data_IF_943563043197
#
_entry.id   IF_943563043197
#
_cell.length_a   1.000
_cell.length_b   1.000
_cell.length_c   1.000
_cell.angle_alpha   90.00
_cell.angle_beta   90.00
_cell.angle_gamma   90.00
#
_symmetry.space_group_name_H-M   'P 1'
#
loop_
_entity.id
_entity.type
_entity.pdbx_description
1 polymer ?
#
# COMPACT_ATOMS: atom_id res chain seq x y z
N UNK A 1 -16.52 1.44 5.07
CA UNK A 1 -15.22 2.50 4.97
C UNK A 1 -14.76 3.78 5.17
N UNK A 2 -13.91 3.98 6.03
CA UNK A 2 -13.58 5.70 5.88
C UNK A 2 -13.59 6.92 4.67
N UNK A 3 -13.96 7.60 4.84
CA UNK A 3 -13.67 8.69 3.47
C UNK A 3 -12.07 8.50 3.41
N UNK A 4 -11.03 8.53 4.39
CA UNK A 4 -9.57 8.97 3.78
C UNK A 4 -8.95 7.42 3.54
N UNK A 5 -9.61 6.19 3.83
CA UNK A 5 -9.46 4.77 3.13
C UNK A 5 -10.21 4.59 1.55
N UNK A 6 -10.98 5.33 1.39
CA UNK A 6 -11.73 5.00 -0.01
C UNK A 6 -10.77 6.11 -0.57
N UNK A 7 -10.22 7.31 -0.44
CA UNK A 7 -9.55 7.82 -0.92
C UNK A 7 -8.45 7.34 -1.39
N UNK A 8 -7.54 6.98 -0.33
CA UNK A 8 -6.45 5.89 -0.43
C UNK A 8 -6.48 5.18 -1.93
N UNK A 9 -7.24 4.15 -1.60
CA UNK A 9 -7.45 3.77 -2.42
C UNK A 9 -7.47 4.05 -4.04
N UNK A 10 -8.07 4.83 -4.04
CA UNK A 10 -8.69 6.02 -5.44
C UNK A 10 -7.49 6.24 -5.65
N UNK A 11 -6.47 6.70 -4.92
CA UNK A 11 -5.29 7.59 -5.33
C UNK A 11 -4.60 6.38 -5.62
N UNK A 12 -4.13 5.30 -5.21
CA UNK A 12 -3.46 4.28 -5.75
C UNK A 12 -4.18 3.41 -6.86
N UNK A 13 -5.35 3.55 -7.19
CA UNK A 13 -6.04 3.17 -8.66
C UNK A 13 -5.72 3.93 -9.71
N UNK A 14 -5.58 5.07 -9.52
CA UNK A 14 -6.13 6.25 -10.36
C UNK A 14 -4.18 6.39 -10.57
N UNK A 15 -3.01 6.00 -9.53
CA UNK A 15 -1.90 5.90 -10.44
C UNK A 15 -1.26 5.04 -10.69
N UNK A 16 -1.71 3.74 -10.70
CA UNK A 16 -1.80 2.67 -11.24
C UNK A 16 -2.16 2.59 -12.36
N UNK A 17 -3.61 2.72 -12.61
CA UNK A 17 -3.86 3.61 -13.91
C UNK A 17 -3.48 4.28 -15.10
N UNK A 18 -2.64 5.55 -14.97
CA UNK A 18 -1.67 6.21 -15.41
C UNK A 18 -0.67 5.67 -15.91
N UNK A 19 -0.13 4.49 -14.76
CA UNK A 19 1.34 4.16 -14.96
C UNK A 19 0.88 2.79 -16.22
N UNK A 20 -0.26 2.86 -16.73
CA UNK A 20 -0.47 2.05 -18.12
C UNK A 20 -0.74 0.65 -17.34
N UNK A 21 -1.09 0.27 -15.89
CA UNK A 21 -1.00 -1.04 -15.27
C UNK A 21 -2.59 -1.10 -15.81
N UNK A 22 -2.66 -3.02 -15.52
CA UNK A 22 -4.30 -3.62 -15.08
C UNK A 22 -4.44 -3.97 -13.98
N UNK A 23 -5.33 -3.02 -13.62
CA UNK A 23 -5.68 -2.90 -11.83
C UNK A 23 -7.29 -3.98 -11.79
N UNK A 24 -7.07 -5.25 -11.12
CA UNK A 24 -7.92 -5.95 -10.38
C UNK A 24 -8.53 -5.26 -9.10
N UNK A 25 -9.69 -5.59 -8.78
CA UNK A 25 -10.25 -5.47 -7.30
C UNK A 25 -9.96 -6.77 -6.66
N UNK A 26 -9.84 -6.85 -5.45
CA UNK A 26 -9.78 -7.96 -4.65
C UNK A 26 -10.73 -7.76 -3.18
N UNK A 27 -11.07 -9.06 -3.05
CA UNK A 27 -11.68 -9.06 -1.68
C UNK A 27 -10.97 -9.27 -0.84
N UNK A 28 -10.82 -7.54 -0.06
CA UNK A 28 -9.50 -7.68 1.19
C UNK A 28 -10.33 -8.23 2.68
N UNK A 29 -11.58 -8.88 2.92
CA UNK A 29 -11.59 -9.52 3.58
C UNK A 29 -11.30 -11.00 3.48
N UNK A 30 -11.27 -11.55 2.17
CA UNK A 30 -10.99 -12.81 1.90
C UNK A 30 -9.86 -12.95 1.91
N UNK A 31 -9.24 -12.36 0.70
CA UNK A 31 -7.98 -12.24 -0.09
C UNK A 31 -6.65 -11.90 0.77
N UNK A 32 -7.03 -10.82 1.72
CA UNK A 32 -5.90 -9.58 2.38
C UNK A 32 -5.98 -8.83 1.64
N UNK A 33 -5.97 -8.52 0.41
CA UNK A 33 -5.40 -7.53 -0.72
C UNK A 33 -6.56 -6.64 -1.10
N UNK A 34 -6.41 -5.32 -1.34
CA UNK A 34 -7.28 -4.48 -2.17
C UNK A 34 -7.18 -4.87 -3.38
N UNK A 35 -6.01 -5.16 -4.12
CA UNK A 35 -5.91 -4.70 -5.66
C UNK A 35 -4.48 -5.16 -5.61
N UNK A 36 -4.66 -6.53 -6.84
CA UNK A 36 -3.99 -7.32 -8.14
C UNK A 36 -3.39 -5.60 -9.25
N UNK A 37 -1.95 -6.01 -9.32
CA UNK A 37 -1.53 -4.90 -10.70
C UNK A 37 -0.86 -5.95 -11.73
N UNK A 38 -0.91 -5.66 -12.74
CA UNK A 38 -0.32 -6.35 -13.81
C UNK A 38 -0.21 -5.91 -14.97
N UNK A 39 0.97 -6.05 -16.22
CA UNK A 39 1.22 -4.90 -16.76
C UNK A 39 0.26 -5.83 -18.05
N UNK A 40 -0.11 -5.24 -18.86
CA UNK A 40 -0.94 -5.52 -19.87
C UNK A 40 -0.44 -6.60 -20.60
N UNK A 41 0.63 -6.93 -21.09
CA UNK A 41 1.35 -7.94 -21.08
C UNK A 41 1.38 -9.08 -20.20
N UNK A 42 1.12 -10.72 -20.68
CA UNK A 42 1.45 -11.45 -19.53
C UNK A 42 2.94 -12.18 -19.53
N UNK A 43 3.83 -10.82 -19.65
CA UNK A 43 5.37 -11.44 -19.49
C UNK A 43 6.00 -11.25 -18.12
N UNK A 44 5.26 -9.86 -17.81
CA UNK A 44 5.89 -9.70 -16.25
C UNK A 44 4.86 -10.57 -14.85
N UNK A 45 5.11 -10.61 -14.02
CA UNK A 45 5.05 -11.02 -12.92
C UNK A 45 3.65 -9.80 -12.31
N UNK A 46 2.41 -10.61 -12.02
CA UNK A 46 1.43 -9.52 -10.95
C UNK A 46 2.17 -9.22 -9.93
N UNK A 47 1.79 -8.27 -8.91
CA UNK A 47 1.88 -7.73 -7.43
C UNK A 47 0.67 -7.37 -7.59
N UNK A 48 0.44 -7.78 -5.88
CA UNK A 48 -0.78 -7.65 -5.32
C UNK A 48 -0.92 -6.79 -3.84
N UNK A 49 -1.97 -5.94 -3.26
CA UNK A 49 -1.16 -5.13 -2.22
C UNK A 49 -2.97 -4.76 -1.46
N UNK A 50 -2.00 -4.65 -0.47
CA UNK A 50 -3.20 -4.03 0.67
C UNK A 50 -2.97 -2.43 0.70
N UNK A 51 -4.20 -1.66 0.90
CA UNK A 51 -4.29 -0.28 0.76
C UNK A 51 -4.39 -0.01 2.20
N UNK A 52 -3.35 0.90 2.78
CA UNK A 52 -3.72 1.21 4.32
C UNK A 52 -3.27 2.90 4.09
N UNK A 53 -4.07 3.54 5.20
CA UNK A 53 -3.84 5.19 5.47
C UNK A 53 -3.52 5.19 6.85
N UNK A 54 -2.81 6.35 6.84
CA UNK A 54 -2.78 7.00 8.39
C UNK A 54 -2.67 8.26 8.75
N UNK A 55 -3.15 9.08 9.50
CA UNK A 55 -3.15 10.19 10.10
C UNK A 55 -1.88 10.60 10.36
N UNK A 56 -0.91 9.80 11.09
CA UNK A 56 -0.38 10.20 11.87
C UNK A 56 1.06 9.28 11.74
N UNK A 57 1.94 9.36 10.69
CA UNK A 57 3.08 8.71 10.47
C UNK A 57 3.87 8.76 11.60
N UNK A 58 4.25 8.53 12.20
CA UNK A 58 4.96 8.21 13.36
C UNK A 58 6.68 7.95 12.91
N UNK A 59 7.61 9.09 12.67
CA UNK A 59 8.82 9.21 12.77
C UNK A 59 9.73 9.95 13.52
N UNK A 60 10.14 9.36 14.24
CA UNK A 60 10.90 9.82 15.29
C UNK A 60 12.38 10.34 14.30
N UNK A 61 13.05 11.07 14.95
CA UNK A 61 13.87 11.67 14.45
C UNK A 61 15.39 10.91 13.78
N UNK A 62 16.40 10.63 13.01
CA UNK A 62 17.21 10.01 12.62
C UNK A 62 16.44 9.21 11.41
N UNK A 63 15.56 8.60 11.76
CA UNK A 63 15.35 7.27 11.21
C UNK A 63 14.22 7.31 9.63
N UNK A 64 14.74 7.17 8.39
CA UNK A 64 13.67 7.86 7.25
C UNK A 64 12.77 6.38 7.07
N UNK A 65 11.92 6.25 8.27
CA UNK A 65 11.42 5.59 8.16
C UNK A 65 9.68 6.05 8.67
N UNK A 66 9.06 5.52 7.83
CA UNK A 66 7.18 5.62 8.56
C UNK A 66 7.02 4.19 9.44
N UNK A 67 6.38 4.41 10.45
CA UNK A 67 5.60 3.71 10.88
C UNK A 67 4.28 3.74 11.06
N UNK A 68 3.92 2.71 10.86
CA UNK A 68 2.29 2.38 10.65
C UNK A 68 2.59 0.84 11.60
N UNK A 69 0.81 1.23 12.78
CA UNK A 69 0.52 0.30 13.70
C UNK A 69 -0.65 -0.38 13.79
N UNK A 70 -1.41 0.01 12.54
CA UNK A 70 -2.80 -0.09 11.98
C UNK A 70 -3.60 -1.22 11.58
N UNK A 71 -2.24 -2.31 11.24
CA UNK A 71 -2.92 -3.88 10.99
C UNK A 71 -3.27 -4.89 11.87
N UNK A 72 -3.98 -5.25 12.07
CA UNK A 72 -4.36 -6.44 13.25
C UNK A 72 -3.51 -7.72 12.42
N UNK A 73 -3.22 -8.58 13.66
CA UNK A 73 -2.20 -9.43 13.50
C UNK A 73 -2.90 -10.69 12.29
N UNK A 74 -4.27 -10.59 11.76
CA UNK A 74 -4.74 -12.02 10.87
C UNK A 74 -4.88 -10.93 9.94
N UNK A 75 -4.85 -9.42 9.47
CA UNK A 75 -4.72 -9.22 8.06
C UNK A 75 -3.28 -8.84 7.83
N UNK A 76 -2.32 -8.72 8.87
CA UNK A 76 -0.62 -9.13 8.75
C UNK A 76 -0.43 -10.46 7.93
N UNK A 77 -1.15 -11.38 8.65
CA UNK A 77 -0.62 -12.53 8.47
C UNK A 77 -1.25 -12.76 7.02
N UNK A 78 -1.98 -12.27 6.61
CA UNK A 78 -2.64 -12.59 5.12
C UNK A 78 -1.77 -12.09 4.07
N UNK A 79 -0.73 -11.02 4.46
CA UNK A 79 0.29 -10.62 3.53
C UNK A 79 1.66 -10.79 3.73
N UNK A 80 2.20 -11.15 5.21
CA UNK A 80 2.91 -11.45 5.35
C UNK A 80 4.00 -13.11 5.26
N UNK A 81 5.31 -13.49 4.53
CA UNK A 81 5.60 -14.62 4.05
C UNK A 81 5.53 -14.46 2.90
N UNK A 82 6.59 -15.77 2.68
CA UNK A 82 6.49 -16.21 1.54
C UNK A 82 6.22 -16.88 0.50
N UNK A 83 4.86 -17.95 1.27
CA UNK A 83 4.15 -18.91 1.01
C UNK A 83 2.93 -18.33 -0.19
N UNK A 84 2.86 -17.02 -0.63
CA UNK A 84 2.07 -16.40 -1.60
C UNK A 84 2.83 -16.71 -2.52
N UNK A 85 2.29 -17.44 -4.00
CA UNK A 85 2.90 -17.33 -5.31
C UNK A 85 2.71 -16.02 -6.10
N UNK A 86 2.08 -15.15 -5.46
CA UNK A 86 2.19 -13.58 -6.17
C UNK A 86 2.38 -12.36 -5.16
N UNK A 87 3.46 -12.09 -5.14
CA UNK A 87 4.34 -10.94 -3.93
C UNK A 87 3.14 -9.96 -3.62
N UNK A 88 2.95 -9.60 -2.49
CA UNK A 88 1.77 -9.18 -1.83
C UNK A 88 2.78 -7.87 -0.82
N UNK A 89 2.44 -6.76 -1.16
CA UNK A 89 2.87 -5.43 -0.56
C UNK A 89 1.95 -4.47 0.06
N UNK A 90 2.07 -4.10 0.90
CA UNK A 90 1.36 -2.87 2.14
C UNK A 90 1.70 -1.51 1.62
N UNK A 91 0.46 -1.04 0.97
CA UNK A 91 0.80 0.49 0.45
C UNK A 91 0.06 1.38 1.22
N UNK A 92 0.80 2.08 1.63
CA UNK A 92 0.83 3.19 2.75
C UNK A 92 0.75 4.65 2.30
N UNK A 93 -0.85 5.24 2.56
CA UNK A 93 -1.10 6.84 2.10
C UNK A 93 -0.75 7.65 3.38
N UNK A 94 -0.44 9.25 3.55
CA UNK A 94 -0.14 9.71 4.33
C UNK A 94 -1.05 10.63 4.67
N UNK A 95 -2.56 10.78 5.15
CA UNK A 95 -3.45 11.90 5.08
C UNK A 95 -3.76 12.02 6.61
N UNK A 96 -2.95 13.28 6.71
CA UNK A 96 -3.18 13.95 8.09
C UNK A 96 -4.84 14.36 8.43
N UNK A 97 -5.13 14.71 9.19
CA UNK A 97 -6.64 15.07 9.07
C UNK A 97 -7.39 16.34 9.15
N UNK A 98 -6.27 16.99 8.96
CA UNK A 98 -6.54 18.97 8.27
C UNK A 98 -6.84 18.09 6.88
N UNK A 99 -8.13 18.70 6.20
CA UNK A 99 -8.23 18.72 4.40
C UNK A 99 -7.29 19.32 4.03
N UNK A 100 -6.06 19.98 4.21
CA UNK A 100 -5.45 21.05 3.53
C UNK A 100 -4.34 20.43 2.88
N UNK A 101 -4.54 19.01 2.55
CA UNK A 101 -3.93 17.69 1.77
C UNK A 101 -4.34 17.77 0.10
N UNK A 102 -5.27 18.05 0.16
CA UNK A 102 -5.98 18.13 -0.83
C UNK A 102 -6.91 19.78 -1.26
N UNK A 103 -6.18 20.01 -2.69
CA UNK A 103 -6.44 21.59 -3.14
C UNK A 103 -7.22 21.26 -4.82
N UNK A 104 -8.21 21.80 -4.78
CA UNK A 104 -8.47 22.03 -6.18
C UNK A 104 -8.47 23.50 -6.78
N UNK A 105 -7.79 23.05 -8.14
CA UNK A 105 -7.49 24.29 -8.75
C UNK A 105 -7.93 24.36 -10.01
N UNK A 106 -8.22 25.96 -11.18
CA UNK A 106 -8.42 25.58 -11.87
C UNK A 106 -8.70 24.36 -13.08
N UNK A 107 -7.43 23.90 -13.14
CA UNK A 107 -6.39 22.88 -13.87
C UNK A 107 -6.27 21.70 -13.43
N UNK A 108 -6.42 21.36 -11.98
CA UNK A 108 -6.70 20.16 -11.94
C UNK A 108 -6.59 19.76 -10.45
N UNK A 109 -6.29 18.93 -9.84
CA UNK A 109 -6.31 18.57 -8.11
C UNK A 109 -4.90 18.14 -7.48
N UNK A 110 -4.63 18.79 -6.54
CA UNK A 110 -3.33 18.21 -5.75
C UNK A 110 -3.65 18.11 -4.40
N UNK A 111 -2.84 16.83 -4.71
CA UNK A 111 -3.15 15.96 -3.26
C UNK A 111 -1.25 15.60 -2.81
N UNK A 112 -1.18 16.33 -1.68
CA UNK A 112 0.34 17.03 -1.15
C UNK A 112 0.81 15.85 -0.84
N UNK A 113 0.54 14.60 -0.23
CA UNK A 113 1.27 13.75 0.72
C UNK A 113 1.01 12.59 -0.25
N UNK A 114 2.96 11.51 -0.36
CA UNK A 114 3.21 10.93 -1.15
C UNK A 114 2.20 8.92 -0.75
N UNK A 115 2.06 8.40 -1.46
CA UNK A 115 2.05 7.23 -1.04
C UNK A 115 3.46 6.24 -0.56
N UNK A 116 3.42 5.20 0.09
CA UNK A 116 4.72 4.75 0.13
C UNK A 116 4.41 3.13 0.15
N UNK A 117 5.45 2.10 -0.16
CA UNK A 117 5.03 0.75 -0.48
C UNK A 117 5.84 0.03 0.58
N UNK A 118 5.75 -1.21 0.90
CA UNK A 118 6.98 -1.89 1.90
C UNK A 118 6.10 -3.68 1.59
N UNK A 119 7.78 -4.44 0.75
CA UNK A 119 7.39 -5.76 0.67
C UNK A 119 7.02 -6.30 2.04
N UNK A 120 6.03 -7.43 1.33
CA UNK A 120 5.54 -8.12 2.86
C UNK A 120 6.01 -10.11 2.93
N UNK A 121 6.81 -9.94 1.66
CA UNK A 121 7.43 -11.39 1.77
C UNK A 121 8.77 -11.80 2.38
N UNK A 122 9.36 -11.01 3.12
CA UNK A 122 10.28 -10.96 4.56
C UNK A 122 9.57 -10.70 5.83
N UNK A 123 8.54 -10.44 5.88
CA UNK A 123 7.64 -10.60 7.32
C UNK A 123 7.19 -12.02 7.73
N UNK A 124 7.81 -11.82 9.10
CA UNK A 124 7.08 -13.38 9.82
C UNK A 124 6.40 -13.17 9.80
N UNK A 125 5.35 -14.15 9.40
CA UNK A 125 3.81 -14.28 10.13
C UNK A 125 3.97 -14.97 11.39
N UNK A 126 2.65 -14.22 12.36
CA UNK A 126 2.51 -14.18 13.75
C UNK A 126 1.86 -15.71 13.81
N UNK A 127 2.45 -16.28 15.05
CA UNK A 127 2.07 -18.16 15.66
C UNK A 127 0.80 -17.03 16.33
N UNK A 128 -0.18 -17.93 15.68
CA UNK A 128 -1.90 -17.69 16.82
C UNK A 128 -2.28 -16.08 16.95
N UNK A 129 -2.69 -15.51 15.66
CA UNK A 129 -2.96 -14.22 15.10
C UNK A 129 -4.11 -14.07 16.12
N UNK A 130 -3.95 -12.90 16.28
CA UNK A 130 -5.77 -12.39 17.53
C UNK A 130 -5.85 -11.13 16.30
N UNK A 131 -7.03 -10.72 16.53
CA UNK A 131 -7.98 -9.04 15.74
C UNK A 131 -7.46 -8.40 16.61
N UNK A 132 -7.75 -8.38 17.79
CA UNK A 132 -7.25 -7.58 19.38
C UNK A 132 -5.92 -6.76 19.23
N UNK A 133 -4.78 -7.09 18.46
CA UNK A 133 -3.62 -6.99 18.72
C UNK A 133 -3.13 -6.77 16.94
N UNK A 134 -2.55 -5.47 17.09
CA UNK A 134 -1.88 -4.48 15.99
C UNK A 134 -0.48 -5.12 16.13
N UNK A 135 0.28 -5.54 14.98
CA UNK A 135 1.46 -5.28 14.11
C UNK A 135 2.36 -4.21 13.42
N UNK A 136 3.14 -3.90 14.14
CA UNK A 136 3.63 -2.60 13.35
C UNK A 136 4.59 -2.53 12.15
N UNK A 137 4.18 -2.04 11.17
CA UNK A 137 5.26 -1.99 9.94
C UNK A 137 6.15 -0.83 9.59
N UNK A 138 7.19 -0.81 9.50
CA UNK A 138 8.54 0.20 9.26
C UNK A 138 8.62 0.04 7.44
N UNK A 139 8.24 1.13 7.13
CA UNK A 139 7.96 1.88 5.75
C UNK A 139 9.38 2.47 5.75
N UNK A 140 9.97 2.62 4.93
CA UNK A 140 10.99 3.66 4.54
C UNK A 140 10.52 4.44 3.11
N UNK A 141 10.99 5.78 3.59
CA UNK A 141 10.77 7.11 2.75
C UNK A 141 11.26 6.91 1.90
N UNK A 142 12.06 5.79 1.37
CA UNK A 142 12.57 6.11 0.39
C UNK A 142 11.75 5.30 -0.79
N UNK A 143 11.51 4.73 -0.16
CA UNK A 143 9.93 3.40 -1.47
C UNK A 143 9.22 3.87 -1.35
N UNK A 144 8.48 5.50 -2.06
CA UNK A 144 7.71 6.26 -2.74
C UNK A 144 6.78 5.75 -3.81
N UNK A 145 5.29 5.86 -3.51
CA UNK A 145 4.79 4.71 -4.64
C UNK A 145 4.31 6.01 -5.83
N UNK A 146 4.87 5.89 -7.14
CA UNK A 146 4.56 6.96 -7.89
C UNK A 146 4.65 5.52 -9.11
N UNK A 147 3.95 6.15 -10.20
CA UNK A 147 3.64 5.83 -11.36
C UNK A 147 5.36 4.56 -12.21
N UNK A 148 6.08 5.10 -12.05
CA UNK A 148 7.49 4.77 -12.06
C UNK A 148 7.62 3.93 -11.25
N UNK A 149 7.95 4.21 -10.10
CA UNK A 149 8.22 3.46 -8.94
C UNK A 149 7.45 1.24 -8.78
N UNK A 150 6.07 2.00 -9.21
CA UNK A 150 4.95 0.43 -9.57
C UNK A 150 5.88 -0.56 -10.32
N UNK A 151 5.71 0.23 -11.55
CA UNK A 151 6.10 -0.57 -13.38
C UNK A 151 7.44 -0.95 -12.57
N UNK A 152 8.47 -0.34 -12.28
CA UNK A 152 9.64 -0.67 -11.62
C UNK A 152 9.31 -2.06 -10.91
N UNK A 153 8.62 -2.08 -10.08
CA UNK A 153 8.13 -3.03 -8.59
C UNK A 153 7.80 -3.92 -9.20
N UNK A 154 6.87 -4.30 -10.06
CA UNK A 154 6.15 -5.57 -11.40
C UNK A 154 7.48 -6.05 -11.83
N UNK A 155 8.70 -5.27 -12.40
CA UNK A 155 9.34 -5.70 -13.05
C UNK A 155 10.49 -6.45 -12.18
N UNK A 156 10.48 -5.88 -11.31
CA UNK A 156 12.12 -6.68 -10.11
C UNK A 156 11.38 -7.69 -9.08
N UNK A 157 10.17 -8.21 -9.19
CA UNK A 157 9.62 -9.46 -8.94
C UNK A 157 9.79 -10.07 -9.56
N UNK A 158 10.38 -11.52 -9.68
CA UNK A 158 10.65 -12.50 -10.12
C UNK A 158 10.40 -14.06 -9.60
#
# INVERSE_FOLDING_TARGET
MSEPAELAREYVRALATAAGLHVSACDAARDGVDFGFRFPSAVFPAVEARVVWTAKPRGDGEDAEWIYDGLDEVCFNRLAGRDFTVPRFLFLLVLPPDRAYLSFQSDGMVLRHLGYFHPMGDEVPVSAPDRSRCRTVQLSLARVLTGASLRELLRSVR
#
